data_IF_923582499213
#
_entry.id   IF_923582499213
#
_cell.length_a   1.000
_cell.length_b   1.000
_cell.length_c   1.000
_cell.angle_alpha   90.00
_cell.angle_beta   90.00
_cell.angle_gamma   90.00
#
_symmetry.space_group_name_H-M   'P 1'
#
loop_
_entity.id
_entity.type
_entity.pdbx_description
1 polymer ?
#
# COMPACT_ATOMS: atom_id res chain seq x y z
N UNK A 1 -66.31 -29.61 -11.07
CA UNK A 1 -64.93 -29.81 -10.65
C UNK A 1 -63.80 -28.82 -10.85
N UNK A 2 -63.68 -27.86 -9.21
CA UNK A 2 -63.04 -26.40 -9.52
C UNK A 2 -61.56 -27.07 -8.91
N UNK A 3 -60.70 -27.00 -9.58
CA UNK A 3 -59.50 -27.07 -8.77
C UNK A 3 -58.35 -25.66 -8.16
N UNK A 4 -58.51 -25.79 -6.84
CA UNK A 4 -58.03 -24.40 -5.96
C UNK A 4 -56.07 -24.56 -6.38
N UNK A 5 -56.04 -23.51 -6.99
CA UNK A 5 -54.32 -23.47 -6.65
C UNK A 5 -54.14 -23.05 -5.28
N UNK A 6 -52.93 -23.62 -4.22
CA UNK A 6 -52.24 -22.82 -3.51
C UNK A 6 -51.39 -22.29 -3.87
N UNK A 7 -51.14 -20.66 -3.46
CA UNK A 7 -49.91 -20.18 -3.49
C UNK A 7 -49.44 -20.64 -2.30
N UNK A 8 -48.15 -21.42 -2.65
CA UNK A 8 -46.85 -21.09 -1.81
C UNK A 8 -46.18 -19.67 -1.73
N UNK A 9 -46.56 -18.59 -0.87
CA UNK A 9 -45.83 -17.81 -0.18
C UNK A 9 -44.73 -17.85 0.48
N UNK A 10 -43.65 -18.17 -0.49
CA UNK A 10 -42.34 -18.21 0.48
C UNK A 10 -41.71 -17.00 1.35
N UNK A 11 -42.24 -17.00 2.59
CA UNK A 11 -41.81 -15.21 3.16
C UNK A 11 -39.84 -15.25 3.17
N UNK A 12 -39.63 -14.29 2.48
CA UNK A 12 -38.29 -13.73 2.97
C UNK A 12 -38.37 -13.81 4.43
N UNK A 13 -37.65 -14.51 5.40
CA UNK A 13 -37.55 -14.51 6.52
C UNK A 13 -36.05 -13.04 6.99
N UNK A 14 -35.90 -12.47 7.99
CA UNK A 14 -35.15 -11.09 7.81
C UNK A 14 -33.90 -11.31 8.17
N UNK A 15 -33.19 -10.85 7.18
CA UNK A 15 -31.24 -11.08 6.99
C UNK A 15 -31.56 -10.22 7.94
N UNK A 16 -30.77 -10.97 9.15
CA UNK A 16 -30.03 -10.14 9.90
C UNK A 16 -28.54 -9.84 9.63
N UNK A 17 -28.15 -8.84 9.84
CA UNK A 17 -27.00 -8.28 9.22
C UNK A 17 -26.45 -8.97 10.36
N UNK A 18 -25.20 -9.38 9.90
CA UNK A 18 -23.93 -9.96 10.83
C UNK A 18 -23.48 -8.85 11.45
N UNK A 19 -23.21 -9.19 12.49
CA UNK A 19 -22.51 -8.17 13.94
C UNK A 19 -21.40 -7.12 13.50
N UNK A 20 -21.07 -6.23 13.66
CA UNK A 20 -19.74 -5.94 12.87
C UNK A 20 -18.59 -6.67 13.61
N UNK A 21 -17.35 -7.17 12.88
CA UNK A 21 -16.05 -7.79 13.79
C UNK A 21 -15.50 -6.57 13.94
N UNK A 22 -15.32 -7.18 15.71
CA UNK A 22 -14.37 -6.09 16.86
C UNK A 22 -12.99 -5.99 16.30
N UNK A 23 -12.74 -5.00 15.83
CA UNK A 23 -11.52 -5.15 15.36
C UNK A 23 -10.30 -3.82 15.37
N UNK A 24 -9.25 -4.04 15.80
CA UNK A 24 -8.29 -3.53 16.10
C UNK A 24 -7.03 -2.91 15.27
N UNK A 25 -6.40 -1.90 15.01
CA UNK A 25 -5.08 -1.20 14.67
C UNK A 25 -4.00 -1.05 15.32
N UNK A 26 -2.82 -1.53 15.28
CA UNK A 26 -1.92 -1.24 15.81
C UNK A 26 -0.46 -0.62 15.08
N UNK A 27 -0.30 0.10 14.82
CA UNK A 27 0.73 0.83 13.97
C UNK A 27 1.95 1.62 15.21
N UNK A 28 3.12 1.63 14.65
CA UNK A 28 4.30 2.27 15.13
C UNK A 28 4.64 3.30 14.82
N UNK A 29 3.75 4.34 14.07
CA UNK A 29 3.57 5.36 13.46
C UNK A 29 2.50 6.28 13.17
N UNK A 30 2.46 7.54 13.29
CA UNK A 30 1.07 8.18 12.97
C UNK A 30 0.64 7.59 11.60
N UNK A 31 -0.62 7.72 11.65
CA UNK A 31 -1.67 6.88 11.03
C UNK A 31 -1.79 7.73 9.62
N UNK A 32 -1.37 9.18 9.76
CA UNK A 32 -1.07 9.39 8.43
C UNK A 32 -0.10 9.50 7.45
N UNK A 33 1.02 8.51 8.27
CA UNK A 33 2.06 8.43 7.35
C UNK A 33 1.58 7.30 6.67
N UNK A 34 1.96 7.48 5.55
CA UNK A 34 1.44 6.97 3.86
C UNK A 34 0.85 5.43 3.96
N UNK A 35 1.79 5.27 4.16
CA UNK A 35 1.27 3.40 4.04
C UNK A 35 0.68 3.14 5.48
N UNK A 36 -0.03 3.15 6.31
CA UNK A 36 -0.28 2.88 7.02
C UNK A 36 -1.84 3.51 7.09
N UNK A 37 -1.84 5.12 6.77
CA UNK A 37 -3.07 5.53 6.22
C UNK A 37 -3.60 5.03 5.44
N UNK A 38 -3.44 4.14 4.53
CA UNK A 38 -4.43 3.21 3.70
C UNK A 38 -4.69 2.22 4.61
N UNK A 39 -4.36 1.78 5.40
CA UNK A 39 -5.03 0.70 6.50
C UNK A 39 -6.03 1.37 7.13
N UNK A 40 -5.63 2.55 7.56
CA UNK A 40 -6.85 3.08 8.75
C UNK A 40 -7.77 3.78 7.78
N UNK A 41 -7.50 4.30 6.71
CA UNK A 41 -8.40 4.64 5.59
C UNK A 41 -9.53 3.41 5.22
N UNK A 42 -9.17 2.43 5.03
CA UNK A 42 -9.65 1.22 4.94
C UNK A 42 -10.89 0.65 5.85
N UNK A 43 -10.02 0.60 6.92
CA UNK A 43 -10.73 0.04 8.28
C UNK A 43 -11.82 1.20 8.51
N UNK A 44 -11.79 2.34 8.21
CA UNK A 44 -12.90 3.52 8.51
C UNK A 44 -13.49 3.30 7.49
N UNK A 45 -13.69 2.93 6.61
CA UNK A 45 -14.81 2.54 5.36
C UNK A 45 -15.21 1.09 5.28
N UNK A 46 -14.41 0.39 6.38
CA UNK A 46 -15.48 -1.43 6.40
C UNK A 46 -16.06 -0.25 8.11
N UNK A 47 -15.97 -0.08 9.10
CA UNK A 47 -16.83 0.59 9.71
C UNK A 47 -17.96 1.30 9.58
N UNK A 48 -17.92 2.50 8.60
CA UNK A 48 -18.95 3.04 7.67
C UNK A 48 -19.69 1.97 7.09
N UNK A 49 -19.63 1.02 6.57
CA UNK A 49 -20.57 0.04 6.18
C UNK A 49 -20.81 -0.66 7.38
N UNK A 50 -20.46 -1.10 8.34
CA UNK A 50 -21.21 -1.86 9.32
C UNK A 50 -20.40 -3.24 9.56
N UNK A 51 -19.20 -3.42 8.66
CA UNK A 51 -18.70 -4.48 8.63
C UNK A 51 -17.62 -4.93 10.00
N UNK A 52 -16.81 -3.92 10.40
CA UNK A 52 -16.14 -4.43 11.30
C UNK A 52 -16.82 -2.78 12.54
N UNK A 53 -16.36 -2.96 14.01
CA UNK A 53 -16.37 -2.06 15.08
C UNK A 53 -14.72 -1.39 15.28
N UNK A 54 -13.65 -0.62 15.06
CA UNK A 54 -12.78 -0.38 14.69
C UNK A 54 -12.24 0.58 15.80
N UNK A 55 -11.03 0.03 16.63
CA UNK A 55 -10.10 1.20 17.43
C UNK A 55 -8.97 1.11 16.84
N UNK A 56 -8.03 1.99 17.39
CA UNK A 56 -6.34 2.01 17.32
C UNK A 56 -5.68 2.84 17.95
N UNK A 57 -4.49 2.46 18.01
CA UNK A 57 -3.16 2.71 18.66
C UNK A 57 -2.18 2.98 17.76
N UNK A 58 -1.86 4.14 17.86
CA UNK A 58 -0.77 4.00 16.84
C UNK A 58 0.77 4.79 17.97
N UNK A 59 1.98 5.35 16.83
CA UNK A 59 3.48 5.83 17.66
C UNK A 59 3.69 4.52 18.50
N UNK A 60 3.17 3.24 18.64
CA UNK A 60 3.09 2.25 19.98
C UNK A 60 5.10 1.82 19.49
N UNK A 61 5.82 1.50 20.07
CA UNK A 61 6.90 1.39 20.42
C UNK A 61 6.74 -0.39 19.73
N UNK A 62 8.03 -0.75 19.45
CA UNK A 62 8.54 -2.43 19.24
C UNK A 62 8.30 -2.91 20.26
N UNK A 63 8.98 -2.68 21.95
CA UNK A 63 8.68 -3.11 23.07
C UNK A 63 7.56 -3.03 23.79
N UNK A 64 6.78 -2.24 23.29
CA UNK A 64 4.81 -2.29 23.75
C UNK A 64 4.76 -2.86 23.04
N UNK A 65 4.70 -3.19 21.50
CA UNK A 65 3.93 -3.90 20.92
C UNK A 65 2.95 -5.35 21.51
N UNK A 66 3.28 -6.24 21.41
CA UNK A 66 3.44 -7.85 22.08
C UNK A 66 1.86 -7.01 23.12
N UNK A 67 2.66 -6.07 24.41
CA UNK A 67 1.03 -5.99 25.47
C UNK A 67 0.44 -5.37 24.40
N UNK A 68 0.62 -4.47 23.88
CA UNK A 68 -0.58 -4.02 23.33
C UNK A 68 -1.91 -4.75 22.63
N UNK A 69 -0.77 -5.46 21.63
CA UNK A 69 -1.40 -7.00 20.73
C UNK A 69 -2.61 -7.59 21.78
N UNK A 70 -2.18 -8.06 23.22
CA UNK A 70 -2.46 -8.70 24.41
C UNK A 70 -3.69 -8.08 24.93
N UNK A 71 -3.51 -6.97 25.00
CA UNK A 71 -4.76 -5.71 25.38
C UNK A 71 -5.36 -5.87 24.87
N UNK A 72 -5.61 -5.85 23.04
CA UNK A 72 -7.00 -5.88 22.15
C UNK A 72 -7.53 -7.14 21.81
N UNK A 73 -6.83 -8.06 22.36
CA UNK A 73 -7.23 -9.70 22.34
C UNK A 73 -8.07 -9.76 23.61
N UNK A 74 -7.36 -9.40 24.84
CA UNK A 74 -8.11 -9.49 25.71
C UNK A 74 -10.04 -8.57 25.47
N UNK A 75 -9.70 -7.64 25.45
CA UNK A 75 -10.65 -6.75 25.26
C UNK A 75 -11.50 -7.40 24.08
N UNK A 76 -11.28 -8.16 23.60
CA UNK A 76 -12.42 -8.99 22.95
C UNK A 76 -12.15 -9.25 21.42
N UNK A 77 -11.09 -8.18 21.12
CA UNK A 77 -11.01 -7.89 19.19
C UNK A 77 -10.70 -9.38 18.69
N UNK A 78 -12.25 -9.74 17.19
CA UNK A 78 -11.51 -11.01 16.37
C UNK A 78 -10.74 -10.77 15.33
N UNK A 79 -9.86 -9.59 14.93
CA UNK A 79 -9.10 -9.30 13.69
C UNK A 79 -8.37 -8.32 14.61
N UNK A 80 -7.55 -8.14 14.70
CA UNK A 80 -5.84 -7.51 14.89
C UNK A 80 -5.41 -7.02 13.50
N UNK A 81 -5.33 -5.53 12.91
CA UNK A 81 -4.47 -5.84 12.05
C UNK A 81 -3.54 -4.20 12.27
N UNK A 82 -2.20 -4.89 11.93
CA UNK A 82 -0.84 -4.36 12.15
C UNK A 82 0.23 -3.97 11.17
N UNK A 83 1.35 -3.83 11.65
CA UNK A 83 2.56 -3.56 10.84
C UNK A 83 3.17 -4.24 12.05
N UNK A 84 4.37 -5.44 11.72
CA UNK A 84 5.28 -5.59 12.49
C UNK A 84 7.17 -5.69 12.19
N UNK A 85 7.39 -4.84 11.34
CA UNK A 85 8.76 -4.45 11.22
C UNK A 85 9.26 -4.12 12.63
N UNK A 86 9.93 -5.39 12.51
CA UNK A 86 11.07 -5.18 14.06
C UNK A 86 10.42 -5.75 15.53
N UNK A 87 9.27 -6.22 15.13
CA UNK A 87 8.31 -6.97 16.20
C UNK A 87 7.22 -8.07 16.06
N UNK A 88 7.87 -8.92 15.06
CA UNK A 88 6.82 -10.18 14.24
C UNK A 88 6.97 -11.66 15.22
N UNK A 89 8.31 -11.59 15.69
CA UNK A 89 8.41 -12.60 16.44
C UNK A 89 7.51 -12.34 18.06
N UNK A 90 7.35 -11.32 18.18
CA UNK A 90 6.57 -11.14 19.66
C UNK A 90 5.37 -11.15 19.29
N UNK A 91 5.15 -10.73 17.99
CA UNK A 91 3.52 -10.68 17.35
C UNK A 91 3.07 -12.02 17.56
N UNK A 92 3.98 -12.45 17.15
CA UNK A 92 3.62 -14.78 16.31
C UNK A 92 3.42 -15.30 17.78
N UNK A 93 3.92 -14.68 18.60
CA UNK A 93 4.21 -15.57 19.94
C UNK A 93 2.43 -14.98 20.44
N UNK A 94 2.32 -13.77 20.70
CA UNK A 94 0.86 -13.35 21.49
C UNK A 94 0.16 -14.33 20.19
N UNK A 95 0.08 -14.46 18.67
CA UNK A 95 -1.04 -14.78 18.08
C UNK A 95 -1.36 -16.50 18.67
N UNK A 96 0.05 -16.84 18.96
CA UNK A 96 -0.45 -18.58 19.39
C UNK A 96 -1.02 -18.74 20.87
N UNK A 97 -0.27 -17.35 21.91
CA UNK A 97 -1.69 -17.07 22.92
C UNK A 97 -3.33 -17.60 22.70
N UNK A 98 -3.18 -16.53 21.50
CA UNK A 98 -5.07 -16.23 20.89
C UNK A 98 -5.17 -16.98 19.86
N UNK A 99 -5.92 -18.13 20.15
CA UNK A 99 -5.70 -18.72 18.57
C UNK A 99 -7.23 -18.36 18.18
N UNK A 100 -8.39 -17.81 18.88
CA UNK A 100 -9.60 -17.59 18.40
C UNK A 100 -9.51 -16.04 17.56
N UNK A 101 -8.10 -15.53 17.94
CA UNK A 101 -8.25 -14.27 17.24
C UNK A 101 -7.44 -14.29 16.30
N UNK A 102 -7.62 -13.62 14.74
CA UNK A 102 -7.07 -13.32 13.72
C UNK A 102 -6.50 -12.09 13.67
N UNK A 103 -5.11 -12.42 13.29
CA UNK A 103 -3.85 -11.25 13.14
C UNK A 103 -3.70 -11.42 11.39
N UNK A 104 -4.11 -9.88 10.96
CA UNK A 104 -3.43 -9.78 9.67
C UNK A 104 -2.44 -8.75 9.52
N UNK A 105 -1.23 -9.01 9.55
CA UNK A 105 0.09 -8.35 9.49
C UNK A 105 0.95 -8.23 8.50
N UNK A 106 1.04 -6.80 8.20
CA UNK A 106 1.89 -5.93 7.35
C UNK A 106 3.39 -6.18 7.62
N UNK A 107 3.87 -5.73 6.80
CA UNK A 107 5.60 -5.87 6.78
C UNK A 107 6.04 -7.26 7.46
N UNK A 108 5.48 -8.27 7.36
CA UNK A 108 5.99 -9.69 7.92
C UNK A 108 6.37 -10.39 6.67
N UNK A 109 7.38 -11.56 7.17
CA UNK A 109 8.05 -12.34 5.74
C UNK A 109 7.20 -13.01 5.50
N UNK A 110 6.78 -14.15 5.63
CA UNK A 110 5.97 -15.30 5.12
C UNK A 110 4.71 -15.64 6.12
N UNK A 111 4.12 -16.43 5.20
CA UNK A 111 2.50 -17.17 6.43
C UNK A 111 2.95 -18.43 7.20
N UNK A 112 2.81 -18.94 7.66
CA UNK A 112 3.28 -20.17 8.78
C UNK A 112 1.73 -20.91 8.79
N UNK A 113 1.94 -21.74 8.17
CA UNK A 113 0.98 -23.44 8.21
C UNK A 113 0.35 -23.71 9.64
N UNK A 114 1.78 -23.28 10.75
CA UNK A 114 1.74 -24.02 11.89
C UNK A 114 0.90 -22.54 12.67
N UNK A 115 0.75 -21.69 12.59
CA UNK A 115 0.37 -20.67 12.74
C UNK A 115 -1.11 -19.72 12.26
N UNK A 116 -2.19 -20.76 12.69
CA UNK A 116 -3.33 -20.48 10.85
C UNK A 116 -4.11 -19.37 11.35
N UNK A 117 -3.95 -18.60 12.35
CA UNK A 117 -4.51 -17.11 12.85
C UNK A 117 -3.99 -15.76 12.81
N UNK A 118 -2.87 -16.45 11.91
CA UNK A 118 -1.59 -15.29 11.45
C UNK A 118 -1.26 -15.39 10.12
N UNK A 119 -1.71 -14.24 9.36
CA UNK A 119 -1.99 -13.61 7.96
C UNK A 119 -1.20 -12.57 7.90
N UNK A 120 -0.67 -12.53 6.71
CA UNK A 120 0.63 -11.67 6.15
C UNK A 120 0.34 -10.93 4.99
N UNK A 121 0.48 -9.97 4.86
CA UNK A 121 0.12 -8.89 3.75
C UNK A 121 1.42 -7.78 3.14
N UNK A 122 1.12 -7.22 2.11
CA UNK A 122 2.22 -6.30 1.64
C UNK A 122 1.70 -5.68 0.45
N UNK A 123 2.36 -4.33 0.51
CA UNK A 123 1.67 -3.09 -0.39
C UNK A 123 2.41 -3.79 -2.07
N UNK A 124 1.99 -4.70 -2.68
CA UNK A 124 2.39 -5.30 -4.12
C UNK A 124 1.95 -3.98 -5.11
N UNK A 125 2.01 -3.21 -4.96
CA UNK A 125 1.86 -1.92 -6.01
C UNK A 125 2.65 -1.66 -6.88
N UNK A 126 3.87 -2.47 -7.10
CA UNK A 126 4.42 -2.81 -8.37
C UNK A 126 3.91 -2.25 -9.56
N UNK A 127 2.84 -2.47 -9.84
CA UNK A 127 2.06 -1.96 -11.02
C UNK A 127 2.06 -0.97 -11.28
N UNK A 128 1.38 -0.29 -10.46
CA UNK A 128 1.20 1.66 -10.53
C UNK A 128 2.88 1.98 -10.23
N UNK A 129 3.74 1.68 -9.49
CA UNK A 129 5.29 2.36 -10.04
C UNK A 129 5.57 2.11 -10.76
N UNK A 130 5.53 0.97 -11.55
CA UNK A 130 6.12 1.04 -13.14
C UNK A 130 5.29 1.79 -13.88
N UNK A 131 3.63 2.22 -13.55
CA UNK A 131 3.40 3.34 -14.67
C UNK A 131 3.71 4.36 -14.64
N UNK A 132 3.67 4.76 -13.10
CA UNK A 132 4.27 6.09 -12.50
C UNK A 132 6.02 6.09 -13.23
N UNK A 133 6.87 5.14 -12.96
CA UNK A 133 7.92 5.69 -14.04
C UNK A 133 7.82 6.00 -15.29
N UNK A 134 7.01 4.90 -16.24
CA UNK A 134 7.02 5.71 -17.33
C UNK A 134 6.45 7.00 -17.10
N UNK A 135 6.03 7.73 -16.95
CA UNK A 135 5.41 9.23 -17.05
C UNK A 135 7.08 10.24 -16.51
N UNK A 136 7.40 9.61 -15.52
CA UNK A 136 8.77 10.01 -15.03
C UNK A 136 10.07 10.04 -16.13
N UNK A 137 10.08 8.92 -16.50
CA UNK A 137 10.91 8.71 -17.99
C UNK A 137 10.76 9.50 -18.89
N UNK A 138 9.46 9.77 -18.96
CA UNK A 138 9.02 10.91 -20.06
C UNK A 138 9.23 12.48 -19.83
N UNK A 139 8.98 12.46 -18.35
CA UNK A 139 8.89 14.29 -18.10
C UNK A 139 10.48 14.74 -17.81
N UNK A 140 11.55 13.78 -17.54
CA UNK A 140 12.96 14.31 -17.12
C UNK A 140 13.46 14.95 -18.10
N UNK A 141 14.48 16.14 -18.06
CA UNK A 141 15.06 16.94 -18.86
C UNK A 141 16.65 16.34 -18.57
N UNK A 142 16.67 16.21 -17.19
CA UNK A 142 18.14 15.93 -17.38
C UNK A 142 18.92 14.41 -17.35
N UNK A 143 17.26 13.33 -17.78
CA UNK A 143 17.81 11.86 -17.82
C UNK A 143 18.51 11.59 -16.24
N UNK A 144 18.22 12.25 -14.96
CA UNK A 144 18.75 11.94 -13.78
C UNK A 144 17.51 11.95 -12.82
N UNK A 145 17.45 10.69 -11.95
CA UNK A 145 16.18 11.03 -11.10
C UNK A 145 16.63 10.40 -9.75
N UNK A 146 16.31 10.87 -8.98
CA UNK A 146 16.07 11.14 -7.31
C UNK A 146 15.15 10.27 -6.97
N UNK A 147 15.78 9.30 -6.03
CA UNK A 147 14.71 8.02 -5.19
C UNK A 147 15.17 8.06 -3.36
N UNK A 148 13.97 8.63 -2.82
CA UNK A 148 14.26 8.38 -1.54
C UNK A 148 13.49 7.78 -0.49
N UNK A 149 14.23 6.82 -0.38
CA UNK A 149 13.27 5.19 0.71
C UNK A 149 13.47 5.53 2.13
N UNK A 150 13.23 4.51 2.73
CA UNK A 150 12.69 4.66 4.41
C UNK A 150 14.20 3.55 4.62
N UNK A 151 13.74 2.17 4.13
CA UNK A 151 14.81 0.84 4.26
C UNK A 151 14.83 0.26 3.16
N UNK A 152 15.95 -0.16 2.86
CA UNK A 152 16.08 -1.10 2.07
C UNK A 152 15.58 -2.80 2.17
N UNK A 153 14.08 -3.14 2.43
CA UNK A 153 13.67 -3.90 2.37
C UNK A 153 12.90 -4.28 1.24
N UNK A 154 12.14 -5.51 0.81
CA UNK A 154 11.95 -5.67 -0.22
C UNK A 154 10.33 -5.41 -0.34
N UNK A 155 9.74 -5.21 0.47
CA UNK A 155 8.41 -4.11 0.24
C UNK A 155 9.06 -2.51 -0.59
N UNK A 156 9.94 -1.70 -0.37
CA UNK A 156 10.34 -1.11 -0.94
C UNK A 156 10.92 -1.41 -2.08
N UNK A 157 12.05 -2.18 -2.47
CA UNK A 157 12.70 -2.46 -3.13
C UNK A 157 12.01 -2.63 -4.58
N UNK A 158 11.13 -3.68 -4.42
CA UNK A 158 10.15 -4.17 -5.40
C UNK A 158 9.38 -2.63 -6.17
N UNK A 159 9.25 -1.68 -5.63
CA UNK A 159 8.95 -0.96 -5.78
C UNK A 159 9.54 0.47 -6.71
N UNK A 160 10.86 0.67 -6.52
CA UNK A 160 11.93 1.44 -6.79
C UNK A 160 12.34 0.31 -8.06
N UNK A 161 12.58 -0.51 -7.99
CA UNK A 161 12.69 -1.47 -9.02
C UNK A 161 11.79 -1.56 -10.48
N UNK A 162 10.26 -1.33 -10.29
CA UNK A 162 9.42 -1.74 -10.60
C UNK A 162 9.27 -0.10 -11.72
N UNK A 163 9.69 1.22 -10.26
CA UNK A 163 9.71 2.39 -11.42
C UNK A 163 10.88 2.48 -12.24
N UNK A 164 12.05 2.25 -11.49
CA UNK A 164 12.82 1.95 -12.57
C UNK A 164 13.01 1.42 -14.00
N UNK A 165 12.30 0.42 -13.92
CA UNK A 165 11.53 -0.43 -15.05
C UNK A 165 10.78 0.31 -15.97
N UNK A 166 9.51 1.07 -15.50
CA UNK A 166 9.23 2.14 -16.25
C UNK A 166 9.52 2.88 -17.03
N UNK A 167 10.55 3.91 -16.17
CA UNK A 167 11.27 4.83 -16.95
C UNK A 167 12.03 4.66 -17.36
N UNK A 168 12.97 3.41 -17.34
CA UNK A 168 13.68 2.99 -18.99
C UNK A 168 12.94 2.56 -20.19
N UNK A 169 11.63 2.03 -19.78
CA UNK A 169 11.06 1.64 -20.86
C UNK A 169 11.13 2.75 -21.62
N UNK A 170 10.45 4.01 -21.55
CA UNK A 170 10.64 4.95 -22.21
C UNK A 170 11.67 5.91 -22.67
N UNK A 171 12.91 5.97 -21.73
CA UNK A 171 14.10 6.23 -21.98
C UNK A 171 15.26 5.52 -21.14
N UNK A 172 16.03 4.72 -21.93
CA UNK A 172 17.01 4.16 -21.65
C UNK A 172 18.17 4.43 -20.72
N UNK A 173 18.60 5.61 -21.26
CA UNK A 173 19.58 6.41 -20.98
C UNK A 173 19.60 6.74 -19.13
N UNK A 174 17.99 7.21 -18.59
CA UNK A 174 17.98 7.30 -17.70
C UNK A 174 18.85 6.89 -16.87
N UNK A 175 19.37 7.53 -15.59
CA UNK A 175 20.27 7.18 -14.13
C UNK A 175 19.86 7.72 -12.96
N UNK A 176 20.04 6.62 -12.04
CA UNK A 176 19.47 6.87 -10.79
C UNK A 176 20.29 7.19 -9.83
N UNK A 177 19.89 7.93 -8.73
CA UNK A 177 20.55 8.31 -7.42
C UNK A 177 19.23 7.68 -6.47
N UNK A 178 19.73 6.46 -5.71
CA UNK A 178 18.78 6.01 -4.36
C UNK A 178 19.91 6.24 -3.00
N UNK A 179 18.83 5.88 -1.96
CA UNK A 179 19.44 6.93 -1.15
C UNK A 179 17.93 6.17 -0.13
N UNK A 180 18.74 5.42 1.02
CA UNK A 180 17.79 5.13 1.87
C UNK A 180 18.23 5.83 3.23
N UNK A 181 16.92 6.56 4.28
CA UNK A 181 17.15 7.49 5.72
C UNK A 181 17.30 6.69 6.53
N UNK A 182 17.12 5.14 6.80
CA UNK A 182 16.86 4.65 7.78
C UNK A 182 15.55 4.96 8.87
N UNK A 183 14.63 5.67 8.29
CA UNK A 183 13.40 5.53 8.97
C UNK A 183 11.48 5.70 8.21
N UNK A 184 11.11 4.81 8.97
CA UNK A 184 9.72 5.46 8.58
C UNK A 184 9.23 6.33 8.59
N UNK A 185 9.59 7.67 9.40
CA UNK A 185 8.72 8.69 8.90
C UNK A 185 9.81 9.76 9.95
N UNK A 186 10.62 10.50 9.14
CA UNK A 186 11.36 11.52 9.26
C UNK A 186 11.95 12.58 8.10
N UNK A 187 10.40 13.18 7.80
CA UNK A 187 10.19 13.96 6.61
C UNK A 187 11.79 15.08 6.64
N UNK A 188 12.05 15.75 7.68
CA UNK A 188 13.08 16.52 7.64
C UNK A 188 14.71 15.78 7.00
N UNK A 189 14.44 14.53 7.50
CA UNK A 189 15.30 14.25 6.73
C UNK A 189 15.52 13.50 5.38
N UNK A 190 14.55 13.00 4.77
CA UNK A 190 14.00 12.73 3.44
C UNK A 190 14.12 13.95 2.62
N UNK A 191 14.11 15.17 3.28
CA UNK A 191 13.98 16.33 2.30
C UNK A 191 15.56 16.90 2.36
N UNK A 192 16.11 16.40 2.99
CA UNK A 192 17.62 16.94 2.87
C UNK A 192 18.35 15.73 2.00
N UNK A 193 17.94 14.97 2.27
CA UNK A 193 18.75 13.34 1.15
C UNK A 193 17.61 14.08 -0.43
N UNK A 194 16.84 14.41 -0.23
CA UNK A 194 16.40 15.13 -1.54
C UNK A 194 17.07 16.19 -2.27
N UNK A 195 17.43 16.77 -0.85
CA UNK A 195 18.45 18.19 -1.92
C UNK A 195 19.70 17.81 -2.09
N UNK A 196 20.19 17.17 -1.39
CA UNK A 196 21.76 16.57 -2.08
C UNK A 196 21.39 15.65 -3.58
N UNK A 197 20.34 15.14 -4.08
CA UNK A 197 20.26 14.55 -5.28
C UNK A 197 19.66 15.65 -6.77
N UNK A 198 19.10 16.87 -5.78
CA UNK A 198 18.67 17.97 -6.87
C UNK A 198 20.29 18.60 -6.73
N UNK A 199 20.93 18.68 -6.32
CA UNK A 199 22.16 19.74 -6.09
C UNK A 199 23.07 18.57 -7.35
N UNK A 200 23.25 17.00 -7.14
CA UNK A 200 23.19 16.43 -8.08
C UNK A 200 22.87 15.83 -9.38
N UNK A 201 22.15 16.98 -9.98
CA UNK A 201 21.64 17.36 -11.14
C UNK A 201 20.16 16.61 -11.36
N UNK A 202 19.65 15.99 -10.06
CA UNK A 202 18.39 15.31 -10.37
C UNK A 202 16.98 16.29 -10.59
N UNK A 203 16.20 16.08 -11.85
CA UNK A 203 14.99 16.99 -11.84
C UNK A 203 13.90 16.37 -11.81
N UNK A 204 13.36 15.11 -11.07
CA UNK A 204 12.09 14.40 -10.78
C UNK A 204 13.05 13.60 -9.74
N UNK A 205 12.28 14.13 -8.58
CA UNK A 205 12.33 13.15 -7.54
C UNK A 205 11.17 12.27 -7.07
N UNK A 206 11.52 10.61 -6.98
CA UNK A 206 10.72 9.48 -6.48
C UNK A 206 10.43 9.47 -4.35
N UNK A 207 9.10 10.05 -4.54
CA UNK A 207 8.71 10.26 -3.28
C UNK A 207 8.32 9.08 -2.54
N UNK A 208 9.29 8.02 -1.93
CA UNK A 208 8.37 7.53 -1.30
C UNK A 208 8.43 7.35 0.37
N UNK A 209 9.03 8.97 1.06
CA UNK A 209 8.62 9.00 1.69
C UNK A 209 8.60 10.33 2.10
N UNK A 210 7.66 10.75 3.18
CA UNK A 210 7.10 12.15 3.70
C UNK A 210 8.31 13.52 2.97
N UNK A 211 8.50 14.54 3.08
CA UNK A 211 9.60 15.35 2.62
C UNK A 211 10.47 15.36 1.56
N UNK A 212 10.28 14.72 0.79
CA UNK A 212 10.80 14.42 -0.81
C UNK A 212 10.12 15.61 -2.10
N UNK A 213 8.86 15.38 -1.92
CA UNK A 213 8.10 16.51 -2.35
C UNK A 213 8.09 17.88 -2.26
N UNK A 214 8.50 17.58 -0.74
CA UNK A 214 8.23 19.37 -0.40
C UNK A 214 9.62 20.00 -0.41
N UNK A 215 10.95 18.98 -0.93
CA UNK A 215 12.23 19.47 -1.26
C UNK A 215 11.98 20.01 -3.01
N UNK A 216 11.37 18.62 -3.74
CA UNK A 216 11.02 19.02 -5.26
C UNK A 216 10.60 20.44 -5.44
N UNK A 217 9.20 20.65 -4.50
CA UNK A 217 8.43 22.23 -4.53
C UNK A 217 9.25 23.22 -3.76
N UNK A 218 10.42 22.83 -3.49
CA UNK A 218 11.14 24.38 -2.52
C UNK A 218 12.07 24.97 -3.97
N UNK A 219 12.19 23.82 -5.05
CA UNK A 219 13.37 23.68 -6.09
C UNK A 219 12.96 23.83 -7.23
N UNK A 220 11.58 23.73 -7.68
CA UNK A 220 10.32 24.07 -8.29
C UNK A 220 11.15 22.84 -9.77
N UNK A 221 11.24 22.13 -9.04
CA UNK A 221 11.29 20.61 -10.21
C UNK A 221 10.29 19.63 -9.71
N UNK A 222 10.14 18.36 -10.55
CA UNK A 222 9.33 17.55 -10.45
C UNK A 222 9.18 16.35 -9.18
N UNK A 223 8.31 15.70 -9.21
CA UNK A 223 8.68 14.60 -7.96
C UNK A 223 6.64 13.41 -8.87
N UNK A 224 7.30 12.50 -8.16
CA UNK A 224 6.40 11.39 -8.61
C UNK A 224 5.95 10.68 -6.75
N UNK A 225 4.54 10.73 -6.46
CA UNK A 225 3.96 10.44 -5.14
C UNK A 225 3.94 8.45 -5.25
N UNK A 226 4.22 8.37 -4.42
CA UNK A 226 4.01 6.99 -3.64
C UNK A 226 3.02 6.37 -2.71
N UNK A 227 2.04 5.30 -2.90
CA UNK A 227 1.35 4.94 -1.89
C UNK A 227 0.07 5.57 -1.90
N UNK A 228 0.29 7.06 -1.78
CA UNK A 228 -0.74 8.18 -1.04
C UNK A 228 -1.16 8.99 -2.96
N UNK A 229 -2.28 9.67 -3.10
CA UNK A 229 -1.93 11.09 -4.22
C UNK A 229 -1.84 11.97 -3.34
N UNK A 230 -0.72 12.84 -3.76
CA UNK A 230 0.01 13.87 -2.87
C UNK A 230 -0.78 15.19 -4.13
N UNK A 231 -0.64 15.42 -4.83
CA UNK A 231 -1.22 16.16 -5.67
C UNK A 231 -2.14 17.01 -5.88
N UNK A 232 -2.71 17.33 -4.48
CA UNK A 232 -3.40 18.14 -4.13
C UNK A 232 -2.98 19.24 -3.68
N UNK A 233 -1.83 18.77 -2.64
CA UNK A 233 -0.93 19.52 -1.74
C UNK A 233 0.12 19.61 -2.49
N UNK A 234 0.59 19.66 -3.79
CA UNK A 234 2.07 20.00 -4.45
C UNK A 234 1.50 19.83 -5.93
N UNK A 235 0.32 20.54 -6.55
CA UNK A 235 -0.33 20.60 -7.86
C UNK A 235 0.41 20.83 -9.11
N UNK A 236 1.82 21.63 -8.54
CA UNK A 236 2.33 22.27 -9.72
C UNK A 236 4.30 20.93 -9.66
N UNK A 237 3.95 20.33 -8.47
CA UNK A 237 5.15 19.37 -8.05
C UNK A 237 5.14 17.87 -8.70
N UNK A 238 3.82 17.26 -7.51
CA UNK A 238 3.30 16.05 -7.98
C UNK A 238 2.90 15.81 -9.25
N UNK A 239 3.33 14.88 -10.54
CA UNK A 239 2.72 14.78 -11.07
C UNK A 239 2.14 13.29 -11.68
N UNK A 240 2.21 12.25 -11.08
CA UNK A 240 1.35 10.95 -10.74
C UNK A 240 2.08 10.34 -9.66
N UNK A 241 1.39 9.61 -9.03
CA UNK A 241 1.18 9.02 -8.19
C UNK A 241 0.90 7.42 -7.81
N UNK A 242 1.57 6.59 -8.03
CA UNK A 242 0.96 5.14 -7.61
C UNK A 242 0.52 5.19 -6.13
N UNK A 243 -1.10 4.49 -6.16
CA UNK A 243 -1.70 4.46 -5.20
C UNK A 243 -1.98 2.87 -4.65
N UNK A 244 -1.80 2.90 -3.18
CA UNK A 244 -2.37 1.39 -2.97
C UNK A 244 -3.50 1.56 -2.17
N UNK A 245 -4.21 0.65 -2.44
CA UNK A 245 -5.86 0.40 -2.35
C UNK A 245 -5.55 -0.85 -1.39
N UNK A 246 -5.90 -0.75 0.20
CA UNK A 246 -6.02 -2.00 1.06
C UNK A 246 -7.21 -2.63 1.56
N UNK A 247 -8.47 -1.93 0.27
CA UNK A 247 -9.81 -1.80 0.86
C UNK A 247 -9.84 -3.41 0.11
N UNK A 248 -9.27 -3.93 -1.02
CA UNK A 248 -9.31 -5.44 -1.26
C UNK A 248 -9.20 -6.33 -0.24
N UNK A 249 -7.85 -5.80 -0.19
CA UNK A 249 -6.69 -7.16 1.19
C UNK A 249 -7.89 -7.05 2.57
N UNK A 250 -8.20 -5.83 3.09
CA UNK A 250 -9.26 -6.27 4.21
C UNK A 250 -10.60 -6.75 4.42
N UNK A 251 -10.82 -6.40 3.07
CA UNK A 251 -12.37 -7.40 2.56
C UNK A 251 -12.47 -8.52 2.71
N UNK A 252 -11.51 -8.80 1.96
CA UNK A 252 -10.98 -10.22 1.72
C UNK A 252 -10.90 -11.10 3.25
N UNK A 253 -10.49 -10.05 4.27
CA UNK A 253 -9.60 -10.97 5.38
C UNK A 253 -11.06 -11.09 6.34
N UNK A 254 -12.06 -9.70 6.06
CA UNK A 254 -13.50 -9.97 6.82
C UNK A 254 -14.48 -10.76 6.17
N UNK A 255 -14.12 -11.30 4.81
CA UNK A 255 -15.54 -12.10 4.20
C UNK A 255 -14.67 -13.62 4.58
N UNK A 256 -13.41 -14.17 4.64
CA UNK A 256 -13.19 -14.93 5.27
C UNK A 256 -13.67 -15.13 7.08
N UNK A 257 -13.06 -14.38 7.87
CA UNK A 257 -13.55 -14.45 8.89
C UNK A 257 -15.50 -14.29 9.34
N UNK A 258 -16.24 -13.50 8.97
CA UNK A 258 -17.49 -13.88 8.68
C UNK A 258 -17.86 -14.77 8.14
N UNK A 259 -17.23 -16.35 7.09
CA UNK A 259 -17.44 -16.93 6.84
C UNK A 259 -16.80 -18.41 7.30
N UNK A 260 -15.81 -18.35 8.80
CA UNK A 260 -15.11 -18.90 9.55
C UNK A 260 -14.55 -19.97 8.54
N UNK A 261 -13.34 -18.90 8.29
CA UNK A 261 -12.47 -19.61 6.78
C UNK A 261 -11.17 -18.86 7.14
N UNK A 262 -11.34 -17.70 8.05
CA UNK A 262 -9.49 -17.30 7.88
C UNK A 262 -8.55 -17.95 8.10
N UNK A 263 -7.46 -17.91 7.64
CA UNK A 263 -6.27 -18.94 7.79
C UNK A 263 -4.93 -18.11 7.24
N UNK A 264 -3.95 -18.92 8.11
CA UNK A 264 -2.43 -17.89 7.56
C UNK A 264 -2.42 -18.35 6.06
N UNK A 265 -2.40 -17.04 5.24
CA UNK A 265 -1.99 -16.95 3.96
C UNK A 265 -1.40 -15.97 3.73
N UNK A 266 -0.78 -15.29 2.69
CA UNK A 266 -0.33 -13.79 2.19
C UNK A 266 -1.67 -13.24 1.52
N UNK A 267 -2.42 -12.48 2.01
CA UNK A 267 -3.20 -11.07 1.57
C UNK A 267 -2.67 -10.31 0.78
N UNK A 268 -1.35 -9.97 0.59
CA UNK A 268 -0.85 -9.13 -0.09
C UNK A 268 -1.09 -9.31 -1.75
N UNK A 269 -1.44 -10.22 -2.15
CA UNK A 269 -2.27 -10.70 -3.20
C UNK A 269 -3.02 -10.10 -3.81
N UNK A 270 -3.64 -9.28 -3.33
CA UNK A 270 -5.13 -8.78 -3.67
C UNK A 270 -4.38 -7.45 -3.35
N UNK A 271 -3.19 -7.15 -3.22
CA UNK A 271 -2.78 -4.92 -3.40
C UNK A 271 -2.52 -4.77 -4.84
N UNK A 272 -2.01 -6.58 -5.69
CA UNK A 272 -1.70 -5.90 -7.34
C UNK A 272 -3.02 -5.45 -7.99
N UNK A 273 -2.79 -4.75 -8.93
CA UNK A 273 -3.57 -3.76 -10.20
C UNK A 273 -4.69 -5.36 -10.82
N UNK A 274 -4.78 -5.99 -10.55
CA UNK A 274 -5.56 -6.93 -11.06
C UNK A 274 -6.61 -7.65 -10.27
N UNK A 275 -6.08 -6.99 -9.02
CA UNK A 275 -7.44 -7.24 -8.02
C UNK A 275 -7.64 -5.91 -7.29
N UNK A 276 -7.63 -4.48 -7.77
CA UNK A 276 -8.29 -3.91 -7.59
C UNK A 276 -6.75 -2.94 -6.54
N UNK A 277 -6.17 -3.63 -6.20
CA UNK A 277 -5.37 -3.51 -4.83
C UNK A 277 -4.27 -1.66 -5.64
N UNK A 278 -4.01 -1.30 -6.45
CA UNK A 278 -3.16 -0.51 -7.03
C UNK A 278 -3.63 0.32 -8.69
N UNK A 279 -3.45 1.82 -8.44
CA UNK A 279 -4.04 2.48 -9.76
C UNK A 279 -2.79 3.40 -9.33
N UNK A 280 -2.83 4.28 -11.09
CA UNK A 280 -2.03 5.48 -10.70
C UNK A 280 -3.40 6.16 -10.13
N UNK A 281 -2.81 7.85 -9.63
CA UNK A 281 -4.10 8.50 -9.38
C UNK A 281 -4.43 9.17 -10.22
N UNK A 282 -5.56 10.68 -10.76
CA UNK A 282 -5.85 11.52 -11.38
C UNK A 282 -4.54 12.29 -11.78
N UNK A 283 -4.07 12.42 -12.77
CA UNK A 283 -2.75 13.61 -12.84
C UNK A 283 -3.18 15.33 -12.75
N UNK A 284 -4.31 15.18 -12.39
CA UNK A 284 -4.98 16.29 -11.64
C UNK A 284 -4.31 17.62 -12.84
N UNK A 285 -3.36 18.68 -12.24
CA UNK A 285 -3.03 19.78 -13.00
C UNK A 285 -2.08 19.68 -14.21
N UNK A 286 -1.56 18.13 -14.24
CA UNK A 286 -0.55 17.29 -15.52
C UNK A 286 -1.73 17.09 -16.60
N UNK A 287 -2.68 17.01 -16.15
CA UNK A 287 -3.57 16.41 -17.08
C UNK A 287 -3.51 17.25 -18.44
N UNK A 288 -3.29 16.35 -19.58
CA UNK A 288 -2.46 17.10 -20.56
C UNK A 288 -1.08 17.15 -21.05
N UNK A 289 -0.65 17.82 -19.83
CA UNK A 289 0.78 18.17 -19.87
C UNK A 289 2.08 16.87 -20.08
N UNK A 290 1.43 15.77 -19.81
CA UNK A 290 2.44 14.71 -19.86
C UNK A 290 2.33 13.89 -21.19
N UNK A 291 3.43 14.16 -22.14
CA UNK A 291 3.58 13.73 -23.49
C UNK A 291 2.62 12.37 -23.77
N UNK A 292 1.99 12.47 -25.02
CA UNK A 292 0.38 11.52 -25.67
C UNK A 292 1.74 9.99 -25.58
N UNK A 293 2.80 10.19 -25.98
CA UNK A 293 3.32 8.89 -26.50
C UNK A 293 3.54 7.94 -24.82
N UNK A 294 3.62 8.97 -23.87
CA UNK A 294 4.07 8.37 -23.11
C UNK A 294 2.48 8.05 -21.91
N UNK A 295 1.51 8.76 -22.34
CA UNK A 295 -0.07 8.33 -21.86
C UNK A 295 -0.48 6.83 -22.63
N UNK A 296 -0.10 6.98 -23.80
CA UNK A 296 -0.36 5.58 -24.71
C UNK A 296 0.29 4.57 -24.17
N UNK A 297 1.44 4.66 -23.78
CA UNK A 297 2.29 3.52 -23.09
C UNK A 297 1.37 2.68 -21.68
N UNK A 298 1.57 4.13 -21.02
CA UNK A 298 0.92 4.20 -19.55
C UNK A 298 -0.74 3.07 -20.09
N UNK A 299 -1.48 3.57 -20.57
CA UNK A 299 -3.24 3.30 -21.12
C UNK A 299 -2.41 1.31 -21.17
N UNK A 300 -1.86 1.15 -21.94
CA UNK A 300 -1.52 -0.05 -22.98
C UNK A 300 -1.24 -0.96 -21.91
N UNK A 301 -0.04 -0.39 -21.05
CA UNK A 301 0.84 -1.07 -20.35
C UNK A 301 -0.27 -1.56 -18.82
N UNK A 302 -1.44 -0.42 -18.43
CA UNK A 302 -2.21 -0.67 -17.07
C UNK A 302 -3.30 -2.13 -18.13
N UNK A 303 -3.57 -1.95 -19.37
CA UNK A 303 -4.81 -3.05 -19.89
C UNK A 303 -4.03 -4.50 -19.48
N UNK A 304 -2.52 -4.42 -20.09
CA UNK A 304 -1.41 -5.61 -20.23
C UNK A 304 -1.56 -6.09 -19.18
N UNK A 305 -1.22 -5.29 -18.41
CA UNK A 305 -1.41 -5.87 -16.07
C UNK A 305 -2.39 -5.96 -16.05
N UNK A 306 -3.82 -5.70 -15.96
CA UNK A 306 -4.98 -6.26 -15.59
C UNK A 306 -5.46 -7.47 -16.70
N UNK A 307 -5.14 -7.83 -17.84
CA UNK A 307 -5.09 -8.70 -18.60
C UNK A 307 -4.42 -9.85 -18.48
N UNK A 308 -3.06 -9.81 -17.83
CA UNK A 308 -2.22 -10.45 -17.25
C UNK A 308 -1.04 -11.06 -18.58
N UNK A 309 -1.16 -10.16 -19.82
CA UNK A 309 -0.43 -9.92 -20.66
C UNK A 309 0.70 -9.53 -20.81
N UNK A 310 0.88 -8.56 -19.93
CA UNK A 310 2.44 -8.52 -19.06
C UNK A 310 2.12 -7.92 -17.54
N UNK A 311 3.71 -8.73 -17.09
CA UNK A 311 3.82 -9.13 -15.41
C UNK A 311 5.04 -7.72 -15.19
N UNK A 312 4.95 -6.92 -14.21
CA UNK A 312 5.88 -6.19 -13.51
C UNK A 312 6.71 -7.37 -13.28
N UNK A 313 7.75 -7.32 -13.12
CA UNK A 313 8.88 -8.08 -12.50
C UNK A 313 9.16 -7.78 -11.32
N UNK A 314 9.28 -8.46 -10.34
CA UNK A 314 9.46 -8.13 -8.99
C UNK A 314 10.88 -8.40 -8.46
N UNK A 315 11.24 -7.75 -8.06
CA UNK A 315 12.84 -7.54 -7.63
C UNK A 315 12.93 -7.21 -6.25
N UNK A 316 13.11 -7.87 -4.79
CA UNK A 316 13.33 -7.55 -4.28
C UNK A 316 14.84 -7.68 -3.55
N UNK A 317 15.75 -7.38 -4.23
CA UNK A 317 17.13 -7.01 -3.79
C UNK A 317 17.14 -4.91 -4.02
N UNK A 318 18.18 -4.69 -3.45
CA UNK A 318 18.42 -3.21 -2.84
C UNK A 318 19.21 -2.96 -3.85
N UNK A 319 17.92 -1.39 -4.36
CA UNK A 319 18.41 -0.98 -5.76
C UNK A 319 19.82 0.11 -5.27
N UNK A 320 20.65 -0.36 -6.65
CA UNK A 320 21.65 0.79 -6.81
C UNK A 320 21.50 2.12 -7.20
N UNK A 321 22.39 2.98 -6.95
CA UNK A 321 22.37 3.83 -8.11
C UNK A 321 23.23 3.69 -9.08
N UNK A 322 22.74 4.38 -10.28
CA UNK A 322 23.48 3.85 -12.22
C UNK A 322 24.03 5.56 -12.52
#
# INVERSE_FOLDING_TARGET
MTTAASSLILGAGPTFAAEPIKTAGIYTVPVEQQWVSRIHIAALAAQDRGDIEYTFSENVSNTDYARVIREYAEAGNKLIIGEVFGAEAEAREVAAEYPDVAFLMGSSFKEDAALPNFAVFDNYIQDGSYLSGIIAGAMTKSGNIGMVGGFPIPEVNRLMHAFMAGALEMNPDIKFQVSFIGSWFDPPKAKETAFAMIENGADILYAERFGVSDAAKEKDILAIGNVIDTQAEYPNTVVASAIWHFEPTLNKAIAQLQAGKFKAADYGVYSFMKAGGTSLAPLGSFDGKVPSAAMKLVKKREADIKSGSFTVIINDEEPGSS
#
